data_IF_325760201297
#
_entry.id   IF_325760201297
#
_cell.length_a   1.000
_cell.length_b   1.000
_cell.length_c   1.000
_cell.angle_alpha   90.00
_cell.angle_beta   90.00
_cell.angle_gamma   90.00
#
_symmetry.space_group_name_H-M   'P 1'
#
loop_
_entity.id
_entity.type
_entity.pdbx_description
1 polymer ?
#
# COMPACT_ATOMS: atom_id res chain seq x y z
N UNK A 1 -14.23 -33.66 -21.31
CA UNK A 1 -15.40 -33.03 -20.51
C UNK A 1 -14.91 -33.73 -19.19
N UNK A 2 -14.22 -34.56 -18.95
CA UNK A 2 -14.19 -35.54 -18.13
C UNK A 2 -12.99 -34.67 -16.66
N UNK A 3 -12.15 -34.37 -17.76
CA UNK A 3 -10.95 -32.83 -16.88
C UNK A 3 -11.37 -31.94 -16.11
N UNK A 4 -12.61 -31.17 -17.56
CA UNK A 4 -13.25 -30.10 -16.22
C UNK A 4 -14.10 -30.26 -15.80
N UNK A 5 -15.14 -31.92 -15.51
CA UNK A 5 -15.54 -31.74 -14.08
C UNK A 5 -14.82 -32.08 -13.14
N UNK A 6 -13.46 -32.77 -12.92
CA UNK A 6 -12.78 -33.27 -12.30
C UNK A 6 -12.13 -31.77 -11.43
N UNK A 7 -12.06 -30.84 -12.42
CA UNK A 7 -11.24 -29.70 -11.69
C UNK A 7 -12.26 -28.45 -11.08
N UNK A 8 -13.67 -28.81 -11.61
CA UNK A 8 -14.83 -28.07 -11.30
C UNK A 8 -15.60 -28.69 -9.79
N UNK A 9 -14.99 -29.62 -9.54
CA UNK A 9 -15.05 -30.68 -8.21
C UNK A 9 -14.16 -30.20 -7.24
N UNK A 10 -12.98 -30.32 -7.55
CA UNK A 10 -12.09 -29.79 -7.00
C UNK A 10 -11.87 -28.17 -6.67
N UNK A 11 -12.50 -27.05 -7.57
CA UNK A 11 -12.58 -26.01 -6.92
C UNK A 11 -13.57 -26.08 -6.14
N UNK A 12 -14.68 -26.37 -6.15
CA UNK A 12 -15.91 -26.29 -4.96
C UNK A 12 -15.44 -27.37 -4.13
N UNK A 13 -14.68 -27.34 -3.28
CA UNK A 13 -14.28 -28.24 -2.27
C UNK A 13 -13.15 -26.90 -1.71
N UNK A 14 -12.50 -25.53 -2.15
CA UNK A 14 -11.51 -24.75 -2.24
C UNK A 14 -12.55 -23.87 -1.46
N UNK A 15 -11.58 -22.97 0.28
CA UNK A 15 -12.49 -22.16 0.59
C UNK A 15 -12.49 -20.95 -0.21
N UNK A 16 -13.26 -20.32 0.04
CA UNK A 16 -13.65 -18.96 -0.70
C UNK A 16 -12.61 -17.97 -0.44
N UNK A 17 -12.15 -16.97 -1.04
CA UNK A 17 -10.98 -15.88 -0.98
C UNK A 17 -11.37 -15.30 -0.28
N UNK A 18 -10.03 -14.84 0.57
CA UNK A 18 -10.16 -14.05 2.17
C UNK A 18 -8.99 -13.16 1.91
N UNK A 19 -9.37 -11.59 1.22
CA UNK A 19 -8.15 -10.81 1.10
C UNK A 19 -7.47 -10.38 2.58
N UNK A 20 -5.98 -10.65 2.36
CA UNK A 20 -5.33 -9.95 3.54
C UNK A 20 -5.48 -8.66 4.26
N UNK A 21 -6.06 -8.17 3.28
CA UNK A 21 -6.02 -6.72 3.67
C UNK A 21 -7.89 -5.97 3.24
N UNK A 22 -8.72 -6.32 4.58
CA UNK A 22 -10.29 -6.04 4.34
C UNK A 22 -10.28 -4.38 3.85
N UNK A 23 -11.71 -4.49 2.49
CA UNK A 23 -11.67 -3.32 1.75
C UNK A 23 -11.85 -1.89 2.70
N UNK A 24 -12.85 -2.69 3.91
CA UNK A 24 -13.29 -1.36 5.17
C UNK A 24 -11.68 -0.56 5.87
N UNK A 25 -10.48 -1.02 5.62
CA UNK A 25 -9.63 -0.72 6.20
C UNK A 25 -8.50 0.20 5.28
N UNK A 26 -9.26 -0.06 4.25
CA UNK A 26 -8.14 0.57 2.79
C UNK A 26 -7.93 2.37 2.70
N UNK A 27 -9.50 3.04 3.25
CA UNK A 27 -8.95 4.59 3.69
C UNK A 27 -8.64 4.89 4.69
N UNK A 28 -8.78 4.09 6.09
CA UNK A 28 -7.51 4.38 6.97
C UNK A 28 -6.38 4.37 6.85
N UNK A 29 -6.09 3.07 6.56
CA UNK A 29 -4.84 3.07 6.04
C UNK A 29 -3.83 4.15 4.95
N UNK A 30 -4.67 4.24 4.00
CA UNK A 30 -4.72 5.81 2.69
C UNK A 30 -4.32 6.87 3.88
N UNK A 31 -5.08 7.17 4.70
CA UNK A 31 -4.88 8.16 5.03
C UNK A 31 -4.04 8.37 6.35
N UNK A 32 -3.15 7.69 6.86
CA UNK A 32 -2.14 7.44 7.58
C UNK A 32 -1.31 7.46 7.12
N UNK A 33 -0.86 6.42 6.05
CA UNK A 33 0.44 6.43 5.37
C UNK A 33 0.36 7.80 4.59
N UNK A 34 -0.43 8.58 4.12
CA UNK A 34 -0.33 9.97 3.11
C UNK A 34 0.08 10.65 3.98
N UNK A 35 -0.88 10.95 5.16
CA UNK A 35 -0.78 12.09 6.20
C UNK A 35 1.27 12.10 6.42
N UNK A 36 1.18 11.10 6.87
CA UNK A 36 2.81 10.58 7.23
C UNK A 36 3.50 10.97 5.93
N UNK A 37 3.34 10.93 5.31
CA UNK A 37 4.26 11.14 3.83
C UNK A 37 3.89 12.73 3.50
N UNK A 38 3.22 13.37 4.18
CA UNK A 38 3.19 15.25 3.54
C UNK A 38 4.05 15.28 5.29
N UNK A 39 4.07 14.77 6.17
CA UNK A 39 4.81 15.31 7.19
C UNK A 39 6.55 14.68 7.29
N UNK A 40 6.55 13.80 6.61
CA UNK A 40 7.96 13.70 6.25
C UNK A 40 8.32 14.49 5.07
N UNK A 41 7.91 14.78 4.30
CA UNK A 41 7.96 15.85 2.69
C UNK A 41 7.98 17.48 3.58
N UNK A 42 7.19 17.50 4.37
CA UNK A 42 7.96 19.10 5.34
C UNK A 42 8.29 18.76 5.98
N UNK A 43 8.64 17.63 6.66
CA UNK A 43 10.27 17.58 7.90
C UNK A 43 11.43 17.68 6.81
N UNK A 44 11.69 17.06 5.40
CA UNK A 44 12.64 17.11 4.75
C UNK A 44 13.14 18.65 4.36
N UNK A 45 11.81 19.28 3.40
CA UNK A 45 12.22 20.85 3.46
C UNK A 45 12.86 21.70 4.34
N UNK A 46 12.48 21.19 5.76
CA UNK A 46 13.05 22.23 6.91
C UNK A 46 14.39 21.96 7.19
N UNK A 47 15.17 20.85 6.73
CA UNK A 47 16.10 19.95 7.25
C UNK A 47 17.34 21.01 6.75
N UNK A 48 18.25 21.34 7.42
CA UNK A 48 19.54 21.91 7.38
C UNK A 48 20.48 21.05 6.62
N UNK A 49 20.94 21.44 5.33
CA UNK A 49 22.06 20.62 4.40
C UNK A 49 23.34 20.50 4.92
N UNK A 50 23.75 19.11 5.64
CA UNK A 50 24.33 18.60 5.87
C UNK A 50 25.71 18.24 4.43
N UNK A 51 27.08 18.31 5.07
CA UNK A 51 27.97 17.83 4.03
C UNK A 51 27.88 15.98 3.56
N UNK A 52 26.79 15.51 4.63
CA UNK A 52 26.87 13.94 4.04
C UNK A 52 25.44 13.58 4.62
N UNK A 53 24.36 14.03 3.26
CA UNK A 53 23.02 14.19 3.38
C UNK A 53 22.49 12.51 4.10
N UNK A 54 23.21 11.79 5.18
CA UNK A 54 22.18 10.96 5.53
C UNK A 54 20.88 10.76 6.63
N UNK A 55 20.56 11.47 6.98
CA UNK A 55 19.18 12.07 7.24
C UNK A 55 18.47 12.66 6.25
N UNK A 56 18.40 13.21 5.43
CA UNK A 56 17.69 13.61 3.79
C UNK A 56 17.11 12.40 2.96
N UNK A 57 18.48 11.36 2.89
CA UNK A 57 18.24 9.93 2.25
C UNK A 57 17.62 9.13 3.15
N UNK A 58 17.47 8.92 4.73
CA UNK A 58 16.96 8.47 5.26
C UNK A 58 15.24 8.64 5.40
N UNK A 59 15.50 10.10 5.10
CA UNK A 59 13.57 10.73 5.41
C UNK A 59 12.90 10.52 4.37
N UNK A 60 13.89 10.54 2.94
CA UNK A 60 13.40 10.45 1.28
C UNK A 60 12.84 9.18 0.84
N UNK A 61 13.89 8.05 1.66
CA UNK A 61 13.42 6.65 1.38
C UNK A 61 11.94 6.46 2.16
N UNK A 62 12.02 6.87 3.31
CA UNK A 62 10.99 6.71 4.39
C UNK A 62 9.44 7.11 3.95
N UNK A 63 10.04 8.14 3.18
CA UNK A 63 8.58 8.88 2.82
C UNK A 63 7.86 8.39 1.53
N UNK A 64 9.12 8.15 0.86
CA UNK A 64 8.65 7.32 -0.71
C UNK A 64 8.03 5.84 -0.44
N UNK A 65 8.24 5.24 0.46
CA UNK A 65 7.49 3.99 0.82
C UNK A 65 6.85 4.25 1.24
N UNK A 66 6.18 4.99 2.25
CA UNK A 66 4.54 5.62 2.90
C UNK A 66 3.80 6.19 1.34
N UNK A 67 4.85 6.83 0.64
CA UNK A 67 3.55 7.40 0.02
C UNK A 67 3.08 6.52 -1.30
N UNK A 68 3.85 5.56 -2.16
CA UNK A 68 4.02 4.71 -2.63
C UNK A 68 2.97 3.88 -2.31
N UNK A 69 2.80 3.21 -1.14
CA UNK A 69 1.64 2.17 -0.23
C UNK A 69 0.33 3.06 0.01
N UNK A 70 0.25 4.35 0.26
CA UNK A 70 -0.16 5.25 0.58
C UNK A 70 -1.35 5.88 -0.69
N UNK A 71 -0.90 5.71 -1.95
CA UNK A 71 -1.04 6.25 -3.17
C UNK A 71 -2.31 4.59 -3.42
N UNK A 72 -1.47 3.68 -3.81
CA UNK A 72 -2.14 2.46 -3.83
C UNK A 72 -3.01 2.04 -2.90
N UNK A 73 -3.13 2.28 -1.93
CA UNK A 73 -4.63 2.06 -0.85
C UNK A 73 -5.41 3.06 -0.95
N UNK A 74 -4.47 4.38 -1.23
CA UNK A 74 -6.30 5.24 -2.04
C UNK A 74 -6.50 5.32 -3.40
N UNK A 75 -6.52 4.67 -4.03
CA UNK A 75 -6.48 4.63 -5.22
C UNK A 75 -7.52 3.08 -5.20
N UNK A 76 -7.39 2.04 -4.61
CA UNK A 76 -8.09 0.79 -4.12
C UNK A 76 -9.18 1.17 -3.48
N UNK A 77 -9.29 2.09 -2.33
CA UNK A 77 -10.13 2.97 -1.80
C UNK A 77 -11.74 3.47 -2.68
N UNK A 78 -11.11 4.12 -3.56
CA UNK A 78 -12.06 5.05 -4.54
C UNK A 78 -12.50 4.07 -5.63
N UNK A 79 -12.13 2.90 -5.54
CA UNK A 79 -12.85 2.12 -6.61
C UNK A 79 -11.86 1.98 -7.77
N UNK A 80 -10.56 2.14 -8.40
CA UNK A 80 -10.08 2.32 -9.17
C UNK A 80 -9.21 0.19 -9.44
N UNK A 81 -9.29 -0.18 -8.33
CA UNK A 81 -9.01 -1.61 -8.36
C UNK A 81 -8.04 -2.40 -8.98
N UNK A 82 -6.68 -1.97 -8.40
CA UNK A 82 -5.42 -2.37 -9.19
C UNK A 82 -5.41 -3.93 -8.67
#
# INVERSE_FOLDING_TARGET
>A
MDEYNAVKDLYSTLPAFEPLIPVSLLPYIALVLLSATFTLAFYFSTLPKDTIPVREVAVASTASILGGFGVVALFCTVGVYV
#
